data_IF_369326441674
#
_entry.id   IF_369326441674
#
_cell.length_a   1.000
_cell.length_b   1.000
_cell.length_c   1.000
_cell.angle_alpha   90.00
_cell.angle_beta   90.00
_cell.angle_gamma   90.00
#
_symmetry.space_group_name_H-M   'P 1'
#
loop_
_entity.id
_entity.type
_entity.pdbx_description
1 polymer ?
#
# COMPACT_ATOMS: atom_id res chain seq x y z
N UNK A 1 -32.88 -61.31 -56.42
CA UNK A 1 -34.01 -60.32 -56.16
C UNK A 1 -33.28 -59.66 -54.98
N UNK A 2 -32.31 -59.10 -54.52
CA UNK A 2 -32.02 -58.81 -53.12
C UNK A 2 -32.48 -57.51 -52.85
N UNK A 3 -33.32 -56.88 -51.60
CA UNK A 3 -33.27 -55.27 -51.38
C UNK A 3 -32.61 -55.48 -50.36
N UNK A 4 -31.93 -54.17 -50.29
CA UNK A 4 -30.86 -53.71 -49.28
C UNK A 4 -32.17 -52.60 -48.37
N UNK A 5 -32.11 -52.80 -47.23
CA UNK A 5 -32.43 -51.97 -46.59
C UNK A 5 -31.44 -50.73 -46.03
N UNK A 6 -32.04 -49.35 -46.82
CA UNK A 6 -31.16 -48.07 -46.13
C UNK A 6 -31.19 -47.80 -44.66
N UNK A 7 -30.02 -47.81 -44.02
CA UNK A 7 -29.64 -47.40 -42.44
C UNK A 7 -29.45 -45.71 -42.82
N UNK A 8 -30.83 -44.83 -42.56
CA UNK A 8 -30.75 -43.69 -41.73
C UNK A 8 -30.03 -43.55 -41.01
N UNK A 9 -28.86 -43.15 -40.69
CA UNK A 9 -28.11 -42.72 -39.92
C UNK A 9 -28.17 -40.79 -39.26
N UNK A 10 -29.26 -41.19 -37.97
CA UNK A 10 -29.61 -39.92 -37.94
C UNK A 10 -28.42 -39.46 -36.77
N UNK A 11 -28.08 -38.32 -37.25
CA UNK A 11 -26.90 -37.45 -36.55
C UNK A 11 -27.26 -36.42 -35.49
N UNK A 12 -27.41 -36.95 -34.24
CA UNK A 12 -28.01 -36.02 -33.54
C UNK A 12 -26.84 -34.87 -32.81
N UNK A 13 -27.35 -33.43 -33.54
CA UNK A 13 -26.75 -32.14 -32.95
C UNK A 13 -26.96 -31.90 -31.88
N UNK A 14 -25.82 -32.27 -31.07
CA UNK A 14 -26.12 -31.98 -29.53
C UNK A 14 -25.87 -30.05 -29.44
N UNK A 15 -26.65 -29.36 -29.58
CA UNK A 15 -26.32 -28.15 -29.31
C UNK A 15 -25.92 -27.90 -27.76
N UNK A 16 -24.37 -27.56 -27.19
CA UNK A 16 -23.79 -27.15 -26.35
C UNK A 16 -24.02 -25.99 -26.17
N UNK A 17 -25.39 -26.00 -25.67
CA UNK A 17 -25.44 -24.08 -24.82
C UNK A 17 -24.05 -23.83 -23.64
N UNK A 18 -23.14 -23.31 -24.58
CA UNK A 18 -22.21 -22.22 -23.64
C UNK A 18 -22.57 -21.29 -23.14
N UNK A 19 -23.48 -21.85 -21.57
CA UNK A 19 -24.00 -20.24 -21.11
C UNK A 19 -22.32 -19.47 -20.20
N UNK A 20 -22.92 -17.89 -20.85
CA UNK A 20 -21.37 -17.22 -20.59
C UNK A 20 -21.97 -16.79 -19.43
N UNK A 21 -21.52 -17.48 -18.37
CA UNK A 21 -21.22 -16.51 -16.62
C UNK A 21 -20.67 -15.26 -17.24
N UNK A 22 -21.49 -14.61 -17.67
CA UNK A 22 -21.04 -12.99 -17.07
C UNK A 22 -20.63 -12.82 -15.83
N UNK A 23 -19.15 -12.61 -15.61
CA UNK A 23 -18.59 -12.55 -14.22
C UNK A 23 -18.46 -10.67 -14.53
N UNK A 24 -19.02 -9.73 -12.97
CA UNK A 24 -19.27 -8.78 -13.32
C UNK A 24 -17.92 -8.35 -13.23
N UNK A 25 -17.99 -7.61 -14.40
CA UNK A 25 -16.44 -7.13 -14.77
C UNK A 25 -16.31 -5.88 -12.84
N UNK A 26 -15.72 -6.40 -12.03
CA UNK A 26 -15.39 -5.69 -10.73
C UNK A 26 -14.91 -4.35 -11.73
N UNK A 27 -15.96 -3.21 -11.15
CA UNK A 27 -15.92 -2.00 -11.44
C UNK A 27 -14.32 -1.74 -11.31
N UNK A 28 -13.90 -1.71 -12.10
CA UNK A 28 -12.43 -0.70 -11.58
C UNK A 28 -12.49 0.54 -10.79
N UNK A 29 -11.62 0.15 -9.49
CA UNK A 29 -11.89 1.28 -8.69
C UNK A 29 -11.00 2.28 -9.24
N UNK A 30 -11.33 2.98 -10.21
CA UNK A 30 -10.53 4.62 -10.50
C UNK A 30 -10.56 5.43 -9.37
N UNK A 31 -9.87 4.66 -7.91
CA UNK A 31 -9.31 5.25 -6.73
C UNK A 31 -7.83 5.39 -7.36
N UNK A 32 -7.75 6.79 -7.43
CA UNK A 32 -6.46 7.41 -7.21
C UNK A 32 -5.49 6.67 -6.38
N UNK A 33 -4.42 5.85 -7.41
CA UNK A 33 -3.66 4.72 -6.64
C UNK A 33 -2.49 5.13 -5.89
N UNK A 34 -2.82 6.26 -5.52
CA UNK A 34 -1.06 6.69 -4.72
C UNK A 34 -1.67 8.07 -4.42
N UNK A 35 -2.05 8.16 -2.14
CA UNK A 35 -2.00 9.49 -1.72
C UNK A 35 -1.18 10.40 -1.63
N UNK A 36 -1.35 11.21 -1.74
CA UNK A 36 -0.41 12.63 -1.27
C UNK A 36 -0.37 12.88 -0.16
N UNK A 37 0.68 14.15 0.28
CA UNK A 37 1.08 14.31 1.59
C UNK A 37 -0.72 14.79 2.43
N UNK A 38 -0.59 15.83 1.47
CA UNK A 38 -1.81 16.51 1.35
C UNK A 38 -3.25 16.09 2.50
N UNK A 39 -3.40 15.01 1.10
CA UNK A 39 -4.77 13.97 1.32
C UNK A 39 -4.79 13.28 2.85
N UNK A 40 -3.32 12.52 3.01
CA UNK A 40 -2.83 11.50 4.01
C UNK A 40 -3.29 12.98 5.38
N UNK A 41 -2.15 13.85 5.48
CA UNK A 41 -2.61 15.39 6.46
C UNK A 41 -3.72 15.02 6.59
N UNK A 42 -4.77 15.24 6.06
CA UNK A 42 -6.46 15.74 5.61
C UNK A 42 -6.69 14.69 6.68
N UNK A 43 -6.52 13.48 6.41
CA UNK A 43 -7.35 11.87 7.58
C UNK A 43 -6.47 11.95 9.03
N UNK A 44 -4.59 12.11 8.65
CA UNK A 44 -4.49 12.25 10.28
C UNK A 44 -5.36 13.34 10.76
N UNK A 45 -6.05 14.63 10.82
CA UNK A 45 -6.86 15.45 11.11
C UNK A 45 -8.27 15.03 11.62
N UNK A 46 -8.33 13.69 11.17
CA UNK A 46 -9.81 13.47 11.41
C UNK A 46 -10.32 13.10 12.85
N UNK A 47 -11.77 13.29 13.18
CA UNK A 47 -12.27 12.88 14.81
C UNK A 47 -11.67 11.55 15.28
N UNK A 48 -11.62 11.86 16.25
CA UNK A 48 -11.19 10.57 16.95
C UNK A 48 -12.12 9.24 17.00
N UNK A 49 -11.92 8.08 16.40
CA UNK A 49 -12.80 7.22 16.48
C UNK A 49 -13.22 7.13 14.86
N UNK A 50 -13.07 8.16 13.67
CA UNK A 50 -12.97 8.42 12.48
C UNK A 50 -12.76 7.09 11.56
N UNK A 51 -13.56 6.84 10.55
CA UNK A 51 -12.62 6.00 9.22
C UNK A 51 -11.19 6.46 9.09
N UNK A 52 -11.35 8.03 9.08
CA UNK A 52 -10.26 9.09 8.41
C UNK A 52 -8.96 8.71 9.17
N UNK A 53 -9.52 8.75 10.94
CA UNK A 53 -8.13 8.61 11.68
C UNK A 53 -7.94 6.91 11.81
N UNK A 54 -8.66 5.92 11.54
CA UNK A 54 -8.78 4.57 11.89
C UNK A 54 -7.40 4.65 10.40
N UNK A 55 -7.99 4.88 9.16
CA UNK A 55 -7.08 4.91 7.93
C UNK A 55 -5.52 5.61 7.66
N UNK A 56 -5.62 6.83 8.70
CA UNK A 56 -4.40 7.54 9.02
C UNK A 56 -3.31 6.53 9.62
N UNK A 57 -3.98 6.21 11.00
CA UNK A 57 -3.09 5.75 11.69
C UNK A 57 -2.41 4.09 11.28
N UNK A 58 -3.14 3.50 10.77
CA UNK A 58 -2.84 2.12 9.81
C UNK A 58 -1.89 2.62 8.67
N UNK A 59 -2.25 2.88 7.81
CA UNK A 59 -1.18 4.01 6.88
C UNK A 59 0.20 4.07 7.52
N UNK A 60 0.20 5.58 8.46
CA UNK A 60 1.55 6.26 9.35
C UNK A 60 2.02 4.66 9.99
N UNK A 61 1.68 4.46 10.33
CA UNK A 61 1.82 3.01 11.52
C UNK A 61 2.76 1.48 10.44
N UNK A 62 2.12 1.44 9.25
CA UNK A 62 2.75 0.92 8.54
C UNK A 62 3.90 0.71 7.77
N UNK A 63 3.60 2.20 7.02
CA UNK A 63 5.11 2.87 6.64
C UNK A 63 6.16 3.16 7.92
N UNK A 64 6.14 3.79 8.83
CA UNK A 64 6.82 3.87 10.06
C UNK A 64 7.85 2.61 9.92
N UNK A 65 6.77 1.33 10.73
CA UNK A 65 7.46 0.27 11.22
C UNK A 65 8.52 -0.53 10.05
N UNK A 66 8.15 0.20 8.80
CA UNK A 66 8.94 -0.66 8.05
C UNK A 66 10.48 0.38 8.04
N UNK A 67 10.14 1.14 7.79
CA UNK A 67 11.79 1.81 8.04
C UNK A 67 12.47 2.22 9.30
N UNK A 68 11.82 1.45 10.53
CA UNK A 68 12.39 1.65 11.74
C UNK A 68 12.93 -0.19 11.31
N UNK A 69 12.78 -1.12 11.06
CA UNK A 69 13.42 -2.36 10.72
C UNK A 69 14.17 -2.04 9.87
N UNK A 70 14.37 -1.46 8.71
CA UNK A 70 15.66 -1.22 7.80
C UNK A 70 16.30 -0.13 8.80
N UNK A 71 16.17 0.38 9.68
CA UNK A 71 17.17 1.24 11.28
C UNK A 71 17.69 0.15 11.74
N UNK A 72 17.26 -0.79 12.56
CA UNK A 72 17.60 -1.97 13.01
C UNK A 72 18.38 -3.03 12.12
N UNK A 73 18.12 -3.53 11.02
CA UNK A 73 18.90 -4.15 10.02
C UNK A 73 20.29 -3.23 9.88
N UNK A 74 20.98 -1.93 9.80
CA UNK A 74 21.36 -0.93 9.85
C UNK A 74 22.97 -1.08 10.74
N UNK A 75 21.86 -1.15 11.86
CA UNK A 75 22.40 -1.39 13.23
C UNK A 75 23.64 -2.30 13.54
N UNK A 76 23.11 -3.35 12.85
CA UNK A 76 24.02 -4.81 12.71
C UNK A 76 24.72 -4.78 12.12
N UNK A 77 24.86 -4.24 10.88
CA UNK A 77 26.14 -4.28 9.90
C UNK A 77 27.17 -3.30 10.35
N UNK A 78 28.54 -3.68 10.36
CA UNK A 78 29.84 -3.37 10.84
C UNK A 78 30.54 -1.94 9.98
N UNK A 79 29.88 -2.06 8.37
CA UNK A 79 30.34 -1.11 7.73
C UNK A 79 29.20 -0.66 7.43
N UNK A 80 29.34 0.19 8.24
CA UNK A 80 27.90 1.20 7.73
C UNK A 80 28.33 2.37 6.08
N UNK A 81 29.43 2.79 6.27
CA UNK A 81 29.63 3.98 5.48
C UNK A 81 28.93 3.32 4.00
N UNK A 82 29.55 2.33 3.76
CA UNK A 82 28.67 1.67 2.23
C UNK A 82 26.97 1.51 1.68
N UNK A 83 26.34 1.66 3.32
CA UNK A 83 24.98 1.48 3.26
C UNK A 83 24.42 3.08 3.62
N UNK A 84 25.34 3.60 4.21
CA UNK A 84 24.75 5.63 4.20
C UNK A 84 24.53 5.97 2.45
N UNK A 85 25.09 5.16 1.81
CA UNK A 85 25.18 5.10 0.18
C UNK A 85 23.80 4.93 -0.45
N UNK A 86 22.98 3.81 0.17
CA UNK A 86 22.41 3.18 -0.18
C UNK A 86 20.94 3.55 0.06
N UNK A 87 20.51 4.17 -0.89
CA UNK A 87 18.87 5.38 -0.59
C UNK A 87 17.81 4.35 0.01
N UNK A 88 17.93 3.47 0.84
CA UNK A 88 17.09 2.65 1.64
C UNK A 88 16.58 3.74 2.84
N UNK A 89 15.13 3.82 3.23
CA UNK A 89 14.85 4.98 3.98
C UNK A 89 14.65 4.29 5.92
N UNK A 90 15.28 4.87 6.65
CA UNK A 90 15.91 4.03 7.87
C UNK A 90 15.81 5.42 8.91
N UNK A 91 15.25 5.07 10.05
CA UNK A 91 14.80 5.69 10.98
C UNK A 91 15.10 5.07 12.49
N UNK A 92 16.15 5.15 13.76
CA UNK A 92 16.35 4.48 14.55
C UNK A 92 16.05 5.13 15.49
N UNK A 93 14.65 5.04 16.59
CA UNK A 93 14.30 5.19 17.30
C UNK A 93 14.75 4.67 18.72
N UNK A 94 15.26 4.94 19.68
CA UNK A 94 15.74 4.63 20.68
C UNK A 94 14.89 3.72 21.45
N UNK A 95 13.64 3.70 21.89
CA UNK A 95 12.62 2.95 22.51
C UNK A 95 11.68 3.11 21.70
N UNK A 96 10.62 1.97 21.95
CA UNK A 96 9.68 1.57 21.61
C UNK A 96 8.77 2.58 21.16
N UNK A 97 8.39 3.12 19.64
CA UNK A 97 7.47 4.28 19.57
C UNK A 97 5.96 3.50 19.14
N UNK A 98 4.83 4.21 19.88
CA UNK A 98 3.48 4.02 19.69
C UNK A 98 3.32 4.47 18.38
N UNK A 99 2.16 4.00 18.08
CA UNK A 99 1.32 4.40 16.72
C UNK A 99 0.69 5.97 16.98
N UNK A 100 0.44 6.75 18.24
CA UNK A 100 0.23 7.85 17.89
C UNK A 100 1.48 8.70 17.92
N UNK A 101 2.40 8.37 18.03
CA UNK A 101 3.70 8.96 18.23
C UNK A 101 4.16 9.14 16.63
N UNK A 102 3.75 8.11 16.11
CA UNK A 102 3.98 8.15 14.54
C UNK A 102 3.37 9.00 13.78
N UNK A 103 2.16 8.89 14.20
CA UNK A 103 0.81 9.61 13.49
C UNK A 103 1.26 11.17 13.35
N UNK A 104 1.50 11.32 14.99
CA UNK A 104 2.45 13.02 15.16
C UNK A 104 3.17 13.59 14.24
N UNK A 105 4.39 12.77 14.55
CA UNK A 105 5.51 13.04 13.73
C UNK A 105 5.35 13.43 12.56
N UNK A 106 4.38 12.45 11.61
CA UNK A 106 3.80 13.13 10.93
C UNK A 106 2.81 14.08 10.68
N UNK A 107 2.16 13.98 11.48
CA UNK A 107 1.26 15.75 11.55
C UNK A 107 2.37 16.64 11.50
N UNK A 108 3.19 17.15 12.62
CA UNK A 108 3.92 17.31 12.73
C UNK A 108 4.98 18.25 11.77
N UNK A 109 5.43 16.99 10.92
CA UNK A 109 6.47 17.39 9.73
C UNK A 109 5.78 17.67 8.58
N UNK A 110 3.99 17.27 8.33
CA UNK A 110 3.43 17.57 7.07
C UNK A 110 3.05 19.14 7.15
N UNK A 111 2.80 19.67 8.44
CA UNK A 111 2.42 21.07 8.74
C UNK A 111 4.09 21.83 8.78
N UNK A 112 4.88 21.78 8.68
CA UNK A 112 6.15 22.16 8.65
C UNK A 112 6.85 22.37 7.19
N UNK A 113 6.24 21.27 6.20
CA UNK A 113 7.02 21.09 4.89
C UNK A 113 5.78 21.67 3.64
N UNK A 114 5.19 22.27 3.47
CA UNK A 114 3.89 22.74 2.61
C UNK A 114 4.32 21.78 1.60
N UNK A 115 5.45 22.75 1.06
CA UNK A 115 6.05 22.58 -0.26
C UNK A 115 6.27 20.70 -1.02
N UNK A 116 5.60 19.87 0.41
CA UNK A 116 6.00 18.31 0.10
C UNK A 116 4.37 18.13 0.40
N UNK A 117 3.85 18.95 -0.26
CA UNK A 117 1.99 18.39 -0.09
C UNK A 117 1.70 17.74 -1.32
N UNK A 118 2.09 17.53 -2.60
CA UNK A 118 1.90 17.22 -3.67
C UNK A 118 2.72 15.68 -3.79
N UNK A 119 3.60 15.30 -2.59
CA UNK A 119 4.49 14.25 -2.99
C UNK A 119 3.67 13.11 -2.41
N UNK A 120 3.99 11.98 -2.70
CA UNK A 120 3.27 10.96 -2.33
C UNK A 120 3.69 10.19 -0.73
N UNK A 121 2.58 10.23 -0.32
CA UNK A 121 2.20 10.09 0.62
C UNK A 121 3.10 9.09 2.03
N UNK A 122 3.63 8.26 1.28
CA UNK A 122 4.27 7.42 1.86
C UNK A 122 6.13 7.55 1.73
N UNK A 123 6.09 8.59 0.92
CA UNK A 123 7.40 9.60 1.17
C UNK A 123 7.63 10.00 2.12
N UNK A 124 6.54 10.97 1.84
CA UNK A 124 6.19 11.90 3.11
C UNK A 124 6.36 11.21 4.66
N UNK A 125 5.73 10.20 4.50
CA UNK A 125 6.04 9.43 6.18
C UNK A 125 6.99 9.37 6.53
N UNK A 126 7.73 8.79 5.10
CA UNK A 126 9.73 7.89 5.64
C UNK A 126 10.12 9.09 6.05
N UNK A 127 9.93 10.22 5.26
CA UNK A 127 10.66 11.42 5.72
C UNK A 127 10.61 11.80 7.19
N UNK A 128 9.63 12.18 7.32
CA UNK A 128 9.23 12.03 8.86
C UNK A 128 9.45 11.52 9.64
N UNK A 129 9.30 9.82 10.00
CA UNK A 129 10.11 9.37 10.65
C UNK A 129 11.79 9.24 10.23
N UNK A 130 12.22 9.89 9.43
CA UNK A 130 13.94 10.05 9.52
C UNK A 130 14.27 11.14 10.21
N UNK A 131 13.28 12.52 9.80
CA UNK A 131 13.38 13.61 10.60
C UNK A 131 13.45 13.34 12.33
N UNK A 132 12.51 12.74 12.28
CA UNK A 132 12.28 12.52 14.06
C UNK A 132 13.03 11.77 14.64
N UNK A 133 13.44 10.14 14.29
CA UNK A 133 14.48 9.66 14.64
C UNK A 133 15.43 9.10 13.57
N UNK A 134 16.38 10.22 13.56
CA UNK A 134 17.76 9.76 12.75
C UNK A 134 18.54 8.67 13.10
N UNK A 135 19.02 8.18 12.49
CA UNK A 135 20.18 7.00 12.92
C UNK A 135 21.44 7.49 12.86
N UNK A 136 21.74 8.76 12.62
CA UNK A 136 23.23 9.66 13.73
C UNK A 136 23.03 10.67 13.92
#
# INVERSE_FOLDING_TARGET
>A
MSARPLHVMLVGAVVLLSTIVAVPAFAEFEGKTEWDVQELYKQCKGRQGSLDEIFCLEFVSAVARRVFTNGLALRDIKDRHDLMTTSIPSACPKTIVSNDAMVEAFRQWANEHIEKWSASAQIGVMQAMRDTWPCF
#
